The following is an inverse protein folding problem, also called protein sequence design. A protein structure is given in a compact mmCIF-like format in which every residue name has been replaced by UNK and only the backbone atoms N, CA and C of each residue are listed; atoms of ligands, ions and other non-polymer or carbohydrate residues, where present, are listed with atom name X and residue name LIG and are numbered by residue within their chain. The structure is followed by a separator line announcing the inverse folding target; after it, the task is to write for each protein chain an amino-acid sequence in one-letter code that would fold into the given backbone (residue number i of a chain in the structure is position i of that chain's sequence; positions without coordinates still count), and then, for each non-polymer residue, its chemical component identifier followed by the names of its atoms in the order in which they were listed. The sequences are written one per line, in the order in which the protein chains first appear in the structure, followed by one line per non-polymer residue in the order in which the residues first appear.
data_IF_075679807266
#
_entry.id   IF_075679807266
#
_cell.length_a   1.000
_cell.length_b   1.000
_cell.length_c   1.000
_cell.angle_alpha   90.00
_cell.angle_beta   90.00
_cell.angle_gamma   90.00
#
_symmetry.space_group_name_H-M   'P 1'
#
loop_
_entity.id
_entity.type
_entity.pdbx_description
1 polymer ?
#
# COMPACT_ATOMS: atom_id res chain seq x y z
N UNK A 1 -10.92 -19.47 -7.45
CA UNK A 1 -10.49 -19.85 -8.45
C UNK A 1 -11.38 -19.82 -10.01
N UNK A 2 -12.03 -18.22 -9.69
CA UNK A 2 -12.51 -17.97 -11.43
C UNK A 2 -11.48 -17.65 -12.14
N UNK A 3 -10.98 -17.80 -13.30
CA UNK A 3 -10.55 -17.72 -15.05
C UNK A 3 -11.29 -17.02 -15.92
N UNK A 4 -12.27 -16.84 -15.45
CA UNK A 4 -13.43 -16.15 -16.62
C UNK A 4 -13.34 -14.69 -17.25
N UNK A 5 -12.24 -13.79 -15.87
CA UNK A 5 -12.06 -13.24 -16.68
C UNK A 5 -11.65 -12.65 -17.90
N UNK A 6 -11.90 -11.26 -18.70
CA UNK A 6 -11.97 -11.39 -19.76
C UNK A 6 -11.03 -10.03 -19.94
N UNK A 7 -9.37 -10.03 -20.18
CA UNK A 7 -8.94 -8.53 -20.44
C UNK A 7 -9.44 -7.77 -21.33
N UNK A 8 -9.66 -8.12 -22.46
CA UNK A 8 -9.42 -7.63 -23.65
C UNK A 8 -10.98 -6.55 -23.83
N UNK A 9 -12.30 -7.83 -23.36
CA UNK A 9 -13.60 -6.47 -22.96
C UNK A 9 -13.38 -5.59 -21.86
N UNK A 10 -12.93 -5.88 -20.71
CA UNK A 10 -12.19 -4.99 -19.63
C UNK A 10 -11.76 -3.66 -20.42
N UNK A 11 -10.51 -3.57 -21.18
CA UNK A 11 -9.98 -2.72 -21.56
C UNK A 11 -10.93 -1.79 -23.02
N UNK A 12 -11.76 -3.15 -23.11
CA UNK A 12 -12.56 -2.46 -24.15
C UNK A 12 -13.78 -1.56 -24.02
N UNK A 13 -13.99 -2.36 -22.81
CA UNK A 13 -14.91 -1.09 -22.23
C UNK A 13 -14.82 0.65 -21.68
N UNK A 14 -13.52 0.07 -21.02
CA UNK A 14 -12.71 1.43 -20.34
C UNK A 14 -12.42 2.32 -21.40
N UNK A 15 -11.98 1.69 -22.75
CA UNK A 15 -11.70 2.59 -23.59
C UNK A 15 -13.25 3.54 -24.43
N UNK A 16 -13.93 2.95 -24.65
CA UNK A 16 -15.22 3.05 -24.48
C UNK A 16 -16.00 4.25 -23.66
N UNK A 17 -16.03 4.18 -22.38
CA UNK A 17 -16.61 4.96 -21.63
C UNK A 17 -15.76 6.22 -21.55
N UNK A 18 -14.48 6.37 -22.30
CA UNK A 18 -13.64 7.66 -22.76
C UNK A 18 -14.22 8.61 -23.76
N UNK A 19 -14.50 7.62 -24.75
CA UNK A 19 -14.79 8.02 -25.67
C UNK A 19 -16.26 9.13 -26.37
N UNK A 20 -15.76 10.58 -26.69
CA UNK A 20 -16.11 11.57 -27.10
C UNK A 20 -15.96 12.55 -25.60
N UNK A 21 -15.31 12.28 -24.92
CA UNK A 21 -15.03 13.37 -24.06
C UNK A 21 -13.60 14.22 -24.61
N UNK A 22 -13.93 15.55 -24.13
CA UNK A 22 -12.10 16.23 -24.78
C UNK A 22 -11.35 15.51 -23.06
N UNK A 23 -10.05 16.66 -24.37
CA UNK A 23 -9.04 16.50 -23.13
C UNK A 23 -9.46 17.34 -22.30
N UNK A 24 -9.90 18.33 -21.59
CA UNK A 24 -9.82 18.95 -20.92
C UNK A 24 -11.26 18.45 -19.82
N UNK A 25 -12.17 17.85 -20.59
CA UNK A 25 -13.31 17.45 -19.11
C UNK A 25 -11.98 16.47 -18.85
N UNK A 26 -11.12 15.80 -19.04
CA UNK A 26 -10.30 14.22 -18.45
C UNK A 26 -9.76 14.52 -18.18
N UNK A 27 -8.84 15.92 -17.97
CA UNK A 27 -8.16 16.58 -17.07
C UNK A 27 -8.29 17.32 -15.89
N UNK A 28 -9.91 18.06 -16.16
CA UNK A 28 -10.33 18.39 -15.13
C UNK A 28 -10.81 17.48 -14.18
N UNK A 29 -11.23 16.03 -14.52
CA UNK A 29 -11.89 15.11 -13.84
C UNK A 29 -10.64 14.45 -13.07
N UNK A 30 -9.50 14.22 -13.69
CA UNK A 30 -8.53 13.86 -12.64
C UNK A 30 -8.00 14.31 -11.93
N UNK A 31 -7.82 16.05 -12.29
CA UNK A 31 -7.23 17.44 -11.25
C UNK A 31 -8.17 17.23 -9.63
N UNK A 32 -9.38 17.13 -10.05
CA UNK A 32 -10.88 17.02 -9.39
C UNK A 32 -10.35 15.49 -8.36
N UNK A 33 -10.30 14.46 -8.66
CA UNK A 33 -10.02 13.18 -7.81
C UNK A 33 -8.39 13.74 -7.09
N UNK A 34 -7.70 13.63 -7.82
CA UNK A 34 -6.20 13.69 -7.35
C UNK A 34 -6.11 14.71 -6.39
N UNK A 35 -6.56 15.82 -6.78
CA UNK A 35 -6.63 17.02 -5.28
C UNK A 35 -7.35 17.16 -4.57
N UNK A 36 -8.43 16.56 -4.17
CA UNK A 36 -9.40 16.01 -3.07
C UNK A 36 -8.64 14.62 -2.27
N UNK A 37 -7.52 14.43 -2.63
CA UNK A 37 -6.78 13.66 -1.66
C UNK A 37 -5.39 14.56 -1.68
N UNK A 38 -4.45 14.72 -2.29
CA UNK A 38 -3.26 15.60 -2.31
C UNK A 38 -3.12 16.99 -1.46
N UNK A 39 -4.75 17.77 -2.17
CA UNK A 39 -4.21 19.03 -1.30
C UNK A 39 -4.86 18.85 0.17
N UNK A 40 -5.34 17.78 1.20
CA UNK A 40 -5.85 17.86 2.40
C UNK A 40 -4.95 18.11 3.50
N UNK A 41 -2.75 17.77 2.42
CA UNK A 41 -2.54 18.57 3.31
C UNK A 41 -1.50 19.31 2.92
N UNK A 42 -0.71 20.34 3.31
CA UNK A 42 0.03 21.38 2.79
C UNK A 42 1.34 21.29 3.93
N UNK A 43 2.79 21.27 3.69
CA UNK A 43 3.90 21.28 4.22
C UNK A 43 4.86 22.45 3.70
N UNK A 44 5.27 22.82 4.79
CA UNK A 44 6.05 23.97 4.44
C UNK A 44 7.45 24.06 5.42
N UNK A 45 8.85 23.75 4.95
CA UNK A 45 9.86 23.34 5.98
C UNK A 45 10.86 24.21 5.47
N UNK A 46 10.68 25.73 6.24
CA UNK A 46 11.83 27.12 5.46
C UNK A 46 11.36 27.60 4.80
N UNK A 47 11.75 28.57 4.51
CA UNK A 47 11.27 30.01 3.88
C UNK A 47 12.12 29.36 2.12
N UNK A 48 11.35 29.84 1.01
CA UNK A 48 11.86 29.40 -0.32
C UNK A 48 13.12 30.14 -0.72
N UNK A 49 14.09 29.91 -1.09
CA UNK A 49 15.16 30.65 -1.89
C UNK A 49 15.36 30.57 -3.27
N UNK A 50 16.42 30.94 -3.96
CA UNK A 50 16.64 30.93 -5.47
C UNK A 50 16.94 29.34 -5.17
N UNK A 51 17.42 28.62 -4.36
CA UNK A 51 17.81 26.78 -4.52
C UNK A 51 15.86 26.21 -4.16
N UNK A 52 15.14 26.66 -4.02
CA UNK A 52 13.89 26.26 -3.87
C UNK A 52 13.73 25.78 -5.53
N UNK A 53 13.88 27.01 -6.12
CA UNK A 53 13.49 26.68 -7.90
C UNK A 53 15.12 26.16 -8.81
N UNK A 54 15.83 25.20 -8.05
CA UNK A 54 16.99 24.77 -8.66
C UNK A 54 16.32 23.07 -9.39
N UNK A 55 16.37 22.30 -10.00
CA UNK A 55 16.31 21.13 -10.12
C UNK A 55 16.45 20.24 -9.10
N UNK A 56 15.82 19.47 -9.13
CA UNK A 56 15.63 18.18 -7.80
C UNK A 56 16.64 17.76 -7.26
N UNK A 57 17.29 17.17 -8.66
CA UNK A 57 18.77 16.65 -8.85
C UNK A 57 20.06 17.05 -8.33
N UNK A 58 20.15 18.58 -7.92
CA UNK A 58 20.28 19.62 -7.86
C UNK A 58 20.33 19.81 -6.48
N UNK A 59 18.81 20.18 -5.77
CA UNK A 59 18.63 20.74 -4.70
C UNK A 59 18.64 19.64 -3.44
N UNK A 60 18.80 18.12 -3.61
CA UNK A 60 19.28 17.05 -2.70
C UNK A 60 20.31 17.17 -2.30
N UNK A 61 21.56 17.75 -2.80
CA UNK A 61 22.55 17.44 -2.20
C UNK A 61 22.70 19.56 -1.13
N UNK A 62 21.76 19.95 -0.86
CA UNK A 62 21.71 21.66 -0.27
C UNK A 62 21.09 21.03 0.65
N UNK A 63 21.85 20.01 1.34
CA UNK A 63 21.27 19.69 3.22
C UNK A 63 21.62 20.95 4.43
N UNK A 64 22.31 21.05 4.32
CA UNK A 64 22.87 22.00 5.20
C UNK A 64 23.80 23.27 4.72
N UNK A 65 24.14 24.25 5.81
CA UNK A 65 24.87 25.60 5.50
C UNK A 65 23.92 26.51 5.14
N UNK A 66 24.62 27.59 5.01
CA UNK A 66 23.58 28.81 4.24
C UNK A 66 22.74 28.65 3.33
N UNK A 67 23.24 28.09 2.49
CA UNK A 67 22.62 27.54 0.63
C UNK A 67 21.62 26.45 1.15
N UNK A 68 21.36 25.95 2.58
CA UNK A 68 20.48 24.62 2.65
C UNK A 68 19.08 25.01 2.16
N UNK A 69 18.57 24.11 1.05
CA UNK A 69 16.92 24.14 0.81
C UNK A 69 16.31 22.79 1.64
N UNK A 70 15.97 23.76 3.07
CA UNK A 70 15.18 22.75 3.83
C UNK A 70 13.70 22.38 3.43
N UNK A 71 13.21 22.92 2.03
CA UNK A 71 11.72 22.92 1.42
C UNK A 71 11.89 21.57 1.01
N UNK A 72 13.34 20.61 0.64
CA UNK A 72 13.38 19.63 0.16
C UNK A 72 12.84 18.04 0.90
N UNK A 73 12.58 18.48 1.97
CA UNK A 73 11.77 17.63 3.06
C UNK A 73 10.47 17.66 2.80
N UNK A 74 10.19 18.59 3.03
CA UNK A 74 8.49 18.98 2.69
C UNK A 74 8.13 18.61 1.07
N UNK A 75 8.93 18.52 0.02
CA UNK A 75 8.76 17.89 -1.19
C UNK A 75 9.11 16.35 -0.68
N UNK A 76 10.18 15.51 -0.12
CA UNK A 76 9.66 14.23 0.01
C UNK A 76 8.54 13.50 0.67
N UNK A 77 7.99 14.14 1.68
CA UNK A 77 6.62 14.00 2.44
C UNK A 77 5.31 14.31 1.61
N UNK A 78 5.12 15.17 0.55
CA UNK A 78 4.63 15.27 -0.44
C UNK A 78 4.71 14.03 -1.22
N UNK A 79 6.15 13.64 -1.94
CA UNK A 79 6.47 13.00 -2.92
C UNK A 79 5.92 11.60 -2.55
N UNK A 80 5.89 10.88 -1.55
CA UNK A 80 5.63 9.94 -0.48
C UNK A 80 3.67 9.69 -0.53
N UNK A 81 3.48 10.40 -0.60
CA UNK A 81 1.60 10.74 -0.62
C UNK A 81 1.09 10.99 -1.59
N UNK A 82 1.86 11.24 -3.01
CA UNK A 82 1.74 11.27 -4.25
C UNK A 82 2.10 10.00 -5.02
N UNK A 83 3.39 9.26 -4.42
CA UNK A 83 3.56 7.82 -5.31
C UNK A 83 2.07 7.07 -4.03
N UNK A 84 1.57 7.15 -2.16
CA UNK A 84 0.57 6.30 -2.50
C UNK A 84 -1.02 6.33 -3.36
N UNK A 85 -1.20 7.58 -3.61
CA UNK A 85 -2.64 7.86 -4.49
C UNK A 85 -2.35 7.39 -5.63
N UNK A 86 -0.92 7.21 -6.25
CA UNK A 86 -0.99 6.65 -7.53
C UNK A 86 -0.77 5.13 -7.34
N UNK A 87 -0.39 4.52 -6.82
CA UNK A 87 -0.08 2.88 -6.75
C UNK A 87 -0.73 2.27 -5.60
N UNK A 88 -1.72 2.79 -4.71
CA UNK A 88 -2.84 2.16 -3.92
C UNK A 88 -3.88 2.82 -3.76
N UNK A 89 -4.79 2.48 -4.96
CA UNK A 89 -6.50 2.81 -5.11
C UNK A 89 -7.22 1.87 -5.12
N UNK A 90 -8.11 1.57 -6.10
CA UNK A 90 -8.96 0.56 -6.81
C UNK A 90 -8.47 -0.31 -7.93
N UNK A 91 -7.02 -0.77 -7.03
CA UNK A 91 -6.01 -1.64 -7.76
C UNK A 91 -5.49 -2.68 -6.28
N UNK A 92 -4.64 -3.37 -6.86
CA UNK A 92 -4.12 -4.37 -5.85
C UNK A 92 -2.93 -3.12 -4.65
N UNK A 93 -2.58 -3.54 -3.83
CA UNK A 93 -1.71 -2.80 -2.94
C UNK A 93 -0.44 -2.35 -3.42
N UNK A 94 0.57 -1.53 -2.96
CA UNK A 94 1.91 -1.51 -3.69
C UNK A 94 3.06 -2.42 -3.03
N UNK A 95 3.12 -3.25 -4.20
CA UNK A 95 4.45 -4.15 -3.69
C UNK A 95 6.02 -3.19 -3.64
N UNK A 96 6.93 -3.62 -3.60
CA UNK A 96 8.34 -3.21 -3.78
C UNK A 96 8.82 -2.75 -4.75
N UNK A 97 7.90 -2.31 -5.58
CA UNK A 97 8.50 -0.60 -6.54
C UNK A 97 7.10 -0.02 -6.79
N UNK A 98 6.17 -0.29 -6.06
CA UNK A 98 4.50 0.23 -6.22
C UNK A 98 3.91 -0.52 -6.91
N UNK A 99 3.94 0.08 -8.16
CA UNK A 99 3.51 0.20 -9.29
C UNK A 99 4.59 -0.36 -10.63
N UNK A 100 5.66 0.33 -10.60
CA UNK A 100 6.77 1.18 -11.43
C UNK A 100 7.82 0.21 -11.87
N UNK A 101 7.76 -1.10 -12.34
CA UNK A 101 8.62 -2.16 -12.61
C UNK A 101 9.01 -1.97 -14.42
N UNK A 102 10.19 -2.06 -14.70
CA UNK A 102 10.51 -1.84 -16.01
C UNK A 102 10.99 -3.80 -16.52
N UNK A 103 11.18 -4.49 -15.72
CA UNK A 103 12.19 -5.97 -16.18
C UNK A 103 11.57 -6.96 -15.46
N UNK A 104 11.83 -8.46 -16.29
CA UNK A 104 10.63 -9.59 -16.24
C UNK A 104 10.89 -10.27 -14.72
N UNK A 105 12.26 -9.78 -14.55
CA UNK A 105 13.03 -10.75 -13.44
C UNK A 105 13.52 -9.18 -12.43
N UNK A 106 12.83 -8.46 -11.38
CA UNK A 106 12.76 -7.38 -10.56
C UNK A 106 13.51 -8.25 -9.25
N UNK A 107 14.18 -7.51 -8.68
CA UNK A 107 15.01 -7.63 -7.09
C UNK A 107 13.63 -8.52 -6.40
N UNK A 108 14.23 -9.45 -5.58
CA UNK A 108 12.83 -9.87 -4.90
C UNK A 108 11.81 -10.57 -5.35
N UNK A 109 11.44 -10.90 -6.53
CA UNK A 109 10.22 -10.56 -7.21
C UNK A 109 9.47 -9.60 -7.75
N UNK A 110 9.72 -8.01 -7.14
CA UNK A 110 8.97 -7.17 -6.77
C UNK A 110 7.44 -7.72 -6.09
N UNK A 111 7.61 -8.10 -4.83
CA UNK A 111 6.79 -9.05 -3.83
C UNK A 111 6.58 -7.86 -3.09
N UNK A 112 5.29 -8.48 -2.38
CA UNK A 112 4.86 -8.39 -1.19
C UNK A 112 5.77 -9.22 0.07
N UNK A 113 7.36 -8.77 0.26
CA UNK A 113 7.58 -8.74 1.67
C UNK A 113 7.27 -8.36 2.77
N UNK A 114 6.14 -9.31 3.72
CA UNK A 114 5.51 -8.97 4.38
C UNK A 114 6.16 -9.06 5.88
N UNK A 115 8.05 -8.89 6.03
CA UNK A 115 8.67 -9.44 7.34
C UNK A 115 8.92 -7.51 7.84
N UNK A 116 9.02 -6.68 6.85
CA UNK A 116 9.73 -5.36 7.00
C UNK A 116 9.02 -4.70 6.01
N UNK A 117 9.60 -5.10 4.86
CA UNK A 117 9.89 -4.16 3.68
C UNK A 117 7.87 -4.05 3.00
N UNK A 118 6.90 -4.41 3.43
CA UNK A 118 5.65 -4.53 2.85
C UNK A 118 5.20 -2.88 4.42
N UNK A 119 5.41 -3.34 5.46
CA UNK A 119 5.04 -2.56 6.83
C UNK A 119 5.92 -1.32 6.19
N UNK A 120 6.99 -1.58 5.43
CA UNK A 120 8.04 -0.06 5.49
C UNK A 120 7.45 0.40 4.06
N UNK A 121 6.64 -0.25 3.02
CA UNK A 121 5.88 0.47 1.82
C UNK A 121 4.71 0.90 1.95
N UNK A 122 3.90 -0.03 2.52
CA UNK A 122 2.51 0.21 3.04
C UNK A 122 2.94 0.63 4.43
N UNK A 123 4.18 1.73 4.35
CA UNK A 123 4.11 3.29 4.59
C UNK A 123 3.23 3.77 4.18
N UNK A 124 2.41 3.45 2.86
CA UNK A 124 0.82 3.99 3.22
C UNK A 124 0.97 4.17 4.79
N UNK A 125 -0.10 3.39 4.78
CA UNK A 125 -0.50 2.68 7.11
C UNK A 125 0.56 3.87 7.98
N UNK A 126 1.43 4.03 8.29
CA UNK A 126 2.24 4.54 9.19
C UNK A 126 2.08 5.75 8.27
N UNK A 127 2.14 6.57 7.18
CA UNK A 127 2.07 8.22 7.06
C UNK A 127 1.03 8.43 6.26
N UNK A 128 -0.04 7.29 6.13
CA UNK A 128 -1.44 7.36 5.42
C UNK A 128 -2.75 8.12 6.09
N UNK A 129 -2.46 7.50 7.21
CA UNK A 129 -3.06 7.69 8.34
C UNK A 129 -3.09 9.50 9.37
N UNK A 130 -1.69 9.76 9.30
CA UNK A 130 -0.89 10.92 9.72
C UNK A 130 -1.09 11.85 8.66
N UNK A 131 -0.73 11.62 7.02
CA UNK A 131 -0.92 12.29 6.05
C UNK A 131 -2.11 12.39 5.17
N UNK A 132 -3.27 12.17 6.19
CA UNK A 132 -4.95 12.11 5.48
C UNK A 132 -4.56 11.38 3.68
N UNK A 133 -4.52 10.25 3.56
CA UNK A 133 -4.84 10.02 2.45
C UNK A 133 -4.74 8.19 2.85
N UNK A 134 -5.85 7.93 4.01
CA UNK A 134 -6.01 6.73 4.86
C UNK A 134 -7.04 5.64 3.48
N UNK A 135 -7.53 6.18 2.67
CA UNK A 135 -8.41 5.09 2.11
C UNK A 135 -6.92 4.62 0.41
N UNK A 136 -5.80 4.91 0.87
CA UNK A 136 -4.97 4.44 0.06
C UNK A 136 -4.65 2.94 0.89
N UNK A 137 -5.26 2.09 1.87
CA UNK A 137 -4.86 1.58 2.46
C UNK A 137 -6.16 0.04 2.12
N UNK A 138 -7.26 0.70 1.49
CA UNK A 138 -8.57 -0.28 1.13
C UNK A 138 -7.69 -1.71 0.57
N UNK A 139 -6.60 -2.00 -0.57
CA UNK A 139 -6.10 -2.97 -1.23
C UNK A 139 -5.29 -3.63 -0.12
N UNK A 140 -4.56 -3.31 1.08
CA UNK A 140 -3.98 -4.02 2.10
C UNK A 140 -4.90 -4.84 2.52
N UNK A 141 -6.26 -4.18 2.94
CA UNK A 141 -7.23 -5.05 3.72
C UNK A 141 -7.55 -6.07 3.34
N UNK A 142 -7.98 -6.09 1.62
CA UNK A 142 -8.44 -6.79 0.56
C UNK A 142 -7.02 -8.00 0.64
N UNK A 143 -5.76 -7.64 0.49
CA UNK A 143 -4.90 -8.82 0.54
C UNK A 143 -4.56 -9.55 1.52
N UNK A 144 -4.79 -8.59 2.87
CA UNK A 144 -5.08 -9.62 4.33
C UNK A 144 -5.83 -10.24 4.21
N UNK A 145 -7.56 -9.93 3.45
CA UNK A 145 -7.94 -10.62 3.64
C UNK A 145 -8.16 -12.05 2.84
N UNK A 146 -7.72 -11.99 1.59
CA UNK A 146 -7.14 -12.92 0.72
C UNK A 146 -5.94 -13.87 1.60
N UNK A 147 -5.18 -12.81 2.28
CA UNK A 147 -4.09 -14.52 2.92
C UNK A 147 -4.50 -15.04 4.11
N UNK A 148 -5.48 -14.50 4.87
CA UNK A 148 -5.90 -15.03 6.28
C UNK A 148 -7.15 -16.58 5.53
N UNK A 149 -7.63 -15.78 4.27
CA UNK A 149 -8.15 -17.38 3.97
C UNK A 149 -7.11 -18.51 3.15
N UNK A 150 -6.20 -18.26 2.80
CA UNK A 150 -5.33 -19.05 2.61
C UNK A 150 -4.54 -19.55 3.76
N UNK A 151 -4.15 -18.50 4.23
CA UNK A 151 -3.31 -19.63 5.36
C UNK A 151 -4.06 -20.31 6.32
N UNK A 152 -5.57 -20.50 6.16
CA UNK A 152 -6.09 -21.67 7.46
C UNK A 152 -5.38 -23.23 6.84
N UNK A 153 -5.00 -22.67 5.29
CA UNK A 153 -4.77 -24.12 4.84
C UNK A 153 -3.31 -24.35 5.06
N UNK A 154 -2.42 -23.40 5.20
CA UNK A 154 -1.45 -23.67 5.00
C UNK A 154 -1.09 -23.90 6.97
N UNK A 155 -1.96 -23.33 7.76
CA UNK A 155 -2.07 -23.82 9.49
C UNK A 155 -2.35 -25.19 9.43
N UNK A 156 -3.51 -25.34 9.25
CA UNK A 156 -3.57 -27.23 9.24
C UNK A 156 -1.96 -27.82 8.55
N UNK A 157 -1.91 -27.34 7.19
CA UNK A 157 -1.26 -28.38 6.27
C UNK A 157 0.52 -28.12 7.23
N UNK A 158 0.36 -27.60 7.80
CA UNK A 158 2.06 -27.03 8.12
C UNK A 158 2.24 -26.62 9.42
N UNK A 159 1.54 -26.71 10.53
CA UNK A 159 1.32 -26.98 11.72
C UNK A 159 0.48 -27.92 12.37
N UNK A 160 -0.59 -28.21 11.67
CA UNK A 160 -1.66 -29.14 12.11
C UNK A 160 -2.41 -28.19 13.16
N UNK A 161 -2.94 -26.97 13.11
CA UNK A 161 -3.98 -25.86 13.37
C UNK A 161 -5.05 -25.94 12.46
N UNK A 162 -6.21 -26.54 12.89
CA UNK A 162 -7.05 -26.63 12.49
C UNK A 162 -8.44 -24.87 12.75
N UNK A 163 -7.67 -23.96 13.36
CA UNK A 163 -7.69 -22.66 13.37
C UNK A 163 -7.55 -21.07 13.37
N UNK A 164 -7.98 -20.25 13.23
CA UNK A 164 -7.08 -19.51 12.82
C UNK A 164 -6.09 -19.11 11.48
N UNK A 165 -4.89 -18.86 11.15
CA UNK A 165 -4.74 -18.71 10.11
C UNK A 165 -3.40 -18.28 10.12
N UNK A 166 -2.50 -18.32 9.16
CA UNK A 166 -0.90 -17.88 9.39
C UNK A 166 -0.35 -17.81 7.80
N UNK A 167 0.54 -16.53 7.42
CA UNK A 167 1.68 -16.46 6.82
C UNK A 167 2.72 -15.84 7.29
N UNK A 168 3.70 -16.28 5.85
CA UNK A 168 5.13 -15.83 6.47
C UNK A 168 5.87 -14.64 5.93
N UNK A 169 7.11 -14.49 5.83
CA UNK A 169 7.71 -13.53 5.55
C UNK A 169 7.46 -12.49 3.94
N UNK A 170 6.65 -13.42 3.36
CA UNK A 170 6.55 -13.13 1.95
C UNK A 170 5.46 -13.67 1.43
N UNK A 171 4.60 -12.80 0.44
CA UNK A 171 3.62 -13.14 -0.26
C UNK A 171 3.41 -12.40 -1.83
N UNK A 172 2.39 -12.70 -2.58
CA UNK A 172 1.92 -11.93 -3.66
C UNK A 172 0.82 -12.10 -4.23
N UNK A 173 0.72 -11.59 -5.29
CA UNK A 173 -0.94 -11.66 -6.62
C UNK A 173 -1.52 -12.98 -6.36
N UNK A 174 -0.55 -14.04 -5.88
CA UNK A 174 -1.79 -15.50 -5.51
C UNK A 174 -2.14 -15.99 -4.28
N UNK A 175 -1.40 -14.97 -3.30
CA UNK A 175 -1.66 -14.73 -1.93
C UNK A 175 -1.10 -15.72 -0.92
N UNK A 176 0.48 -16.13 -1.50
CA UNK A 176 0.99 -17.37 -1.11
C UNK A 176 1.28 -17.37 0.57
N UNK A 177 0.95 -18.27 1.81
CA UNK A 177 1.28 -17.67 2.67
C UNK A 177 2.29 -18.97 3.36
N UNK A 178 2.70 -19.90 2.73
CA UNK A 178 3.67 -20.41 3.17
C UNK A 178 5.32 -19.86 2.92
N UNK A 179 6.11 -20.44 4.46
CA UNK A 179 7.39 -20.05 4.12
C UNK A 179 7.95 -20.33 2.54
N UNK A 180 8.73 -19.39 1.87
CA UNK A 180 9.54 -19.40 0.94
C UNK A 180 10.53 -19.28 0.72
N UNK A 181 11.95 -19.54 -0.04
CA UNK A 181 13.10 -19.51 -0.08
C UNK A 181 13.63 -20.33 0.68
N UNK A 182 14.41 -20.13 2.02
CA UNK A 182 15.49 -20.69 2.82
C UNK A 182 14.82 -20.65 4.48
N UNK A 183 15.32 -21.73 5.09
CA UNK A 183 14.04 -21.33 6.11
C UNK A 183 14.67 -20.40 6.96
N UNK A 184 16.18 -19.65 7.44
CA UNK A 184 17.01 -18.73 8.15
C UNK A 184 15.63 -17.69 8.22
N UNK A 185 15.33 -17.22 6.66
CA UNK A 185 14.44 -15.94 6.69
C UNK A 185 13.02 -16.70 6.02
N UNK A 186 12.84 -17.31 5.89
CA UNK A 186 11.78 -18.46 5.25
C UNK A 186 10.31 -18.43 6.76
N UNK A 187 11.49 -18.61 7.09
CA UNK A 187 10.12 -19.31 8.71
C UNK A 187 10.20 -18.64 9.54
N UNK A 188 9.07 -17.54 9.33
CA UNK A 188 9.11 -16.63 10.12
C UNK A 188 7.60 -16.32 9.89
N UNK A 189 6.57 -17.03 10.99
CA UNK A 189 5.06 -16.83 10.83
C UNK A 189 4.52 -15.66 11.76
N UNK A 190 5.21 -14.55 11.75
CA UNK A 190 4.82 -13.64 12.94
C UNK A 190 4.69 -12.35 11.73
N UNK A 191 4.19 -12.65 10.43
CA UNK A 191 3.93 -11.57 9.71
C UNK A 191 2.21 -11.35 9.59
N UNK A 192 1.48 -12.00 9.96
CA UNK A 192 -0.08 -11.70 10.36
C UNK A 192 0.07 -10.66 11.13
N UNK A 193 0.83 -10.76 12.59
CA UNK A 193 0.39 -9.98 13.75
C UNK A 193 1.54 -8.76 13.78
N UNK A 194 1.92 -8.44 12.47
CA UNK A 194 2.38 -6.68 12.20
C UNK A 194 1.50 -6.65 11.53
N UNK A 195 1.17 -7.45 10.25
CA UNK A 195 -0.16 -6.74 9.39
C UNK A 195 -1.41 -6.27 9.93
N UNK A 196 -1.86 -7.08 10.92
CA UNK A 196 -2.78 -6.44 12.29
C UNK A 196 -2.88 -5.07 13.03
N UNK A 197 -1.39 -4.87 13.06
CA UNK A 197 -1.43 -3.83 13.46
C UNK A 197 -1.65 -2.98 12.92
N UNK A 198 -1.98 -2.32 11.64
CA UNK A 198 -2.17 -1.21 10.48
C UNK A 198 -3.55 -1.36 10.79
N UNK A 199 -4.10 -2.78 10.64
CA UNK A 199 -5.46 -2.70 10.84
C UNK A 199 -6.36 -2.47 12.27
N UNK A 200 -5.24 -1.98 13.04
CA UNK A 200 -5.27 -1.96 14.94
C UNK A 200 -5.48 -0.51 14.47
N UNK A 201 -4.17 0.83 14.01
CA UNK A 201 -4.21 1.49 13.95
C UNK A 201 -5.45 2.84 12.91
N UNK A 202 -5.31 1.78 11.64
CA UNK A 202 -6.63 2.43 11.05
C UNK A 202 -7.98 2.93 11.76
N UNK A 203 -8.13 1.88 12.49
CA UNK A 203 -9.54 1.77 13.49
C UNK A 203 -9.48 2.69 14.37
N UNK A 204 -7.92 2.72 15.28
CA UNK A 204 -7.58 4.22 16.17
C UNK A 204 -7.17 5.46 15.86
N UNK A 205 -6.86 5.91 14.23
CA UNK A 205 -7.13 6.90 13.88
C UNK A 205 -8.27 7.70 13.97
N UNK A 206 -9.36 6.69 13.61
CA UNK A 206 -11.00 7.65 13.58
C UNK A 206 -11.56 6.78 13.85
N UNK A 207 -11.68 6.14 15.61
CA UNK A 207 -12.27 5.05 15.98
C UNK A 207 -13.85 5.34 16.33
N UNK A 208 -14.14 4.35 15.63
CA UNK A 208 -16.28 4.20 14.97
C UNK A 208 -16.26 2.98 15.45
N UNK A 209 -17.02 2.73 16.95
CA UNK A 209 -17.08 1.36 17.54
C UNK A 209 -17.75 0.60 16.45
N UNK A 210 -19.01 1.64 15.56
CA UNK A 210 -19.87 0.77 15.31
C UNK A 210 -19.52 0.56 13.67
N UNK A 211 -18.17 0.72 13.00
CA UNK A 211 -18.17 0.34 11.76
C UNK A 211 -18.51 -0.91 11.28
N UNK A 212 -18.41 -0.76 9.49
CA UNK A 212 -18.29 -2.48 8.97
C UNK A 212 -16.56 -2.84 8.92
N UNK A 213 -15.93 -1.73 9.13
CA UNK A 213 -14.44 -2.01 8.82
C UNK A 213 -13.84 -2.85 10.33
N UNK A 214 -14.25 -2.73 11.30
CA UNK A 214 -13.98 -3.22 12.50
C UNK A 214 -14.74 -4.72 12.67
N UNK A 215 -16.39 -4.23 12.74
CA UNK A 215 -16.79 -5.54 12.59
C UNK A 215 -16.98 -6.93 11.83
N UNK A 216 -16.87 -6.59 10.56
CA UNK A 216 -16.63 -7.10 9.60
C UNK A 216 -15.08 -7.59 9.07
N UNK A 217 -14.35 -6.83 9.04
CA UNK A 217 -12.46 -7.28 8.38
C UNK A 217 -12.04 -7.06 9.87
N UNK A 218 -11.34 -6.23 10.55
CA UNK A 218 -10.71 -6.15 11.32
C UNK A 218 -10.59 -7.00 12.89
N UNK A 219 -11.61 -7.15 13.35
CA UNK A 219 -11.52 -7.68 14.14
C UNK A 219 -11.54 -9.33 14.54
N UNK A 220 -12.18 -9.88 13.27
CA UNK A 220 -12.55 -10.96 12.81
C UNK A 220 -11.34 -11.65 12.43
N UNK A 221 -10.52 -10.62 11.60
CA UNK A 221 -9.07 -11.54 11.50
C UNK A 221 -8.11 -11.39 12.75
N UNK A 222 -8.61 -10.34 13.58
CA UNK A 222 -7.56 -10.49 14.55
C UNK A 222 -7.44 -11.19 15.74
N UNK A 223 -9.28 -11.72 15.41
CA UNK A 223 -9.56 -13.10 16.57
C UNK A 223 -8.90 -14.01 16.06
N UNK A 224 -9.19 -14.24 15.13
CA UNK A 224 -8.80 -15.45 13.93
C UNK A 224 -7.40 -16.02 13.60
N UNK A 225 -6.64 -14.92 14.09
CA UNK A 225 -5.43 -14.90 14.14
C UNK A 225 -4.79 -14.94 15.54
N UNK A 226 -5.59 -15.19 16.60
CA UNK A 226 -5.25 -14.94 18.16
C UNK A 226 -5.70 -16.51 18.47
N UNK A 227 -6.55 -16.63 17.51
CA UNK A 227 -6.95 -18.92 17.56
C UNK A 227 -5.48 -19.93 17.37
N UNK A 228 -4.85 -19.20 15.96
CA UNK A 228 -3.70 -19.82 15.65
C UNK A 228 -2.65 -20.32 16.89
#
# INVERSE_FOLDING_TARGET
NDLSANPHQKVTQTLANVRGKTFNDMLQTHVEDHSSLFGRVNISLGIPSSNTFLPTNIRKNLEDGPDADQDIFALYAQYGRYLGIASSRKTEPSNLQGIWNQVLSPDWGSKHTININQQIREMNSWFAEPLNVAETLDPLWSLISDIAERGKVDALETYNISRGWVCHHNTGIWRDSAPIDAAFYGFWPYAPAWLLQHMYEHYAFNPDPGSSFLKVTAYPLMKSLSEF
#
